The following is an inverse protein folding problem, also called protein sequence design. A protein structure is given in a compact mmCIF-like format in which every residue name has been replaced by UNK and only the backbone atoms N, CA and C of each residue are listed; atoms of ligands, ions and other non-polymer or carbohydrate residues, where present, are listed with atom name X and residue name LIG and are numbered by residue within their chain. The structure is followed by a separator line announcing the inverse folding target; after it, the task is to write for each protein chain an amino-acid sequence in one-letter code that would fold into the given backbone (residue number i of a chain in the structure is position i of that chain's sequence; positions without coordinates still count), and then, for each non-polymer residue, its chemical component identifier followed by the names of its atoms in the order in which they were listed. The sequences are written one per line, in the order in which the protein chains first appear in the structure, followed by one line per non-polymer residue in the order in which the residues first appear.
data_IF_639469905032
#
_entry.id   IF_639469905032
#
_cell.length_a   1.000
_cell.length_b   1.000
_cell.length_c   1.000
_cell.angle_alpha   90.00
_cell.angle_beta   90.00
_cell.angle_gamma   90.00
#
_symmetry.space_group_name_H-M   'P 1'
#
loop_
_entity.id
_entity.type
_entity.pdbx_description
1 polymer ?
#
# COMPACT_ATOMS: atom_id res chain seq x y z
N UNK A 1 11.20 11.52 19.51
CA UNK A 1 12.56 11.09 19.50
C UNK A 1 12.69 11.91 20.87
N UNK A 2 13.27 10.96 21.30
CA UNK A 2 14.42 11.53 22.72
C UNK A 2 16.00 11.25 22.63
N UNK A 3 16.64 12.31 23.17
CA UNK A 3 18.04 12.41 22.38
C UNK A 3 18.63 12.87 24.03
N UNK A 4 19.78 12.03 23.75
CA UNK A 4 20.61 12.73 24.94
C UNK A 4 21.85 12.43 24.37
N UNK A 5 23.11 13.79 24.49
CA UNK A 5 24.64 13.75 24.17
C UNK A 5 25.33 13.13 24.51
N UNK A 6 26.18 12.07 23.84
CA UNK A 6 26.99 10.73 24.44
C UNK A 6 28.16 11.85 25.49
N UNK A 7 28.36 11.50 26.50
CA UNK A 7 29.31 11.76 27.33
C UNK A 7 29.78 13.41 27.61
N UNK A 8 28.44 14.06 27.41
CA UNK A 8 28.02 15.53 27.53
C UNK A 8 29.03 16.01 28.80
N UNK A 9 28.97 15.09 30.32
CA UNK A 9 29.03 15.32 31.38
C UNK A 9 31.01 15.43 31.50
N UNK A 10 31.54 14.14 30.57
CA UNK A 10 32.97 14.41 30.31
C UNK A 10 33.49 15.69 29.32
N UNK A 11 32.68 16.05 28.76
CA UNK A 11 33.20 17.63 28.24
C UNK A 11 33.33 18.70 29.05
N UNK A 12 32.30 18.81 30.14
CA UNK A 12 32.29 20.24 31.44
C UNK A 12 33.18 19.56 31.71
N UNK A 13 33.59 18.08 32.26
CA UNK A 13 34.60 17.71 33.57
C UNK A 13 36.25 18.52 33.14
N UNK A 14 36.47 18.60 31.43
CA UNK A 14 37.67 18.83 30.40
C UNK A 14 37.70 20.43 30.31
N UNK A 15 36.66 21.06 30.00
CA UNK A 15 36.60 22.22 29.63
C UNK A 15 35.55 23.01 30.23
N UNK A 16 35.16 22.71 30.87
CA UNK A 16 34.70 23.57 32.15
C UNK A 16 32.77 23.84 31.40
N UNK A 17 32.04 24.37 32.04
CA UNK A 17 30.46 24.39 32.10
C UNK A 17 30.56 25.42 30.55
N UNK A 18 31.37 26.52 30.40
CA UNK A 18 30.93 27.27 29.34
C UNK A 18 31.39 26.64 27.87
N UNK A 19 31.90 25.79 27.79
CA UNK A 19 31.94 24.61 26.47
C UNK A 19 30.84 24.04 26.54
N UNK A 20 30.50 23.21 27.43
CA UNK A 20 29.07 22.79 26.87
C UNK A 20 27.67 23.46 27.14
N UNK A 21 27.88 24.68 27.53
CA UNK A 21 26.57 25.51 26.96
C UNK A 21 26.48 25.70 25.67
N UNK A 22 28.01 25.93 24.87
CA UNK A 22 28.24 26.33 23.77
C UNK A 22 27.77 25.33 23.11
N UNK A 23 28.18 24.26 23.30
CA UNK A 23 27.62 22.17 22.82
C UNK A 23 26.28 22.76 22.65
N UNK A 24 25.78 23.00 23.83
CA UNK A 24 23.91 22.67 23.82
C UNK A 24 23.71 23.84 22.61
N UNK A 25 23.89 24.92 23.19
CA UNK A 25 23.53 26.30 21.97
C UNK A 25 23.61 25.37 20.55
N UNK A 26 24.47 25.25 19.94
CA UNK A 26 24.72 24.44 18.73
C UNK A 26 24.12 23.72 18.82
N UNK A 27 23.74 22.49 18.94
CA UNK A 27 22.87 21.63 19.36
C UNK A 27 21.97 21.80 18.93
N UNK A 28 21.30 22.45 19.83
CA UNK A 28 19.69 22.91 19.71
C UNK A 28 19.54 23.85 17.77
N UNK A 29 20.60 24.41 17.66
CA UNK A 29 20.85 25.18 16.59
C UNK A 29 20.52 24.11 15.09
N UNK A 30 21.33 22.95 15.18
CA UNK A 30 21.51 21.75 14.24
C UNK A 30 20.42 21.10 14.69
N UNK A 31 19.58 21.03 15.57
CA UNK A 31 18.14 20.21 15.58
C UNK A 31 17.05 20.74 15.04
N UNK A 32 16.77 22.24 14.68
CA UNK A 32 16.02 23.27 14.47
C UNK A 32 16.35 23.38 13.14
N UNK A 33 17.26 23.23 12.32
CA UNK A 33 17.59 22.87 10.88
C UNK A 33 17.28 21.47 11.06
N UNK A 34 17.58 20.88 11.09
CA UNK A 34 17.12 19.23 10.51
C UNK A 34 15.52 19.32 10.67
N UNK A 35 14.60 19.63 11.65
CA UNK A 35 13.70 19.56 11.66
C UNK A 35 12.53 20.31 10.94
N UNK A 36 13.36 21.88 10.30
CA UNK A 36 13.00 23.13 9.95
C UNK A 36 12.37 23.10 8.43
N UNK A 37 12.57 21.63 8.04
CA UNK A 37 11.66 21.30 6.35
C UNK A 37 10.91 21.31 6.63
N UNK A 38 9.84 20.89 7.62
CA UNK A 38 8.51 20.41 7.60
C UNK A 38 7.50 21.71 8.13
N UNK A 39 7.86 22.60 8.77
CA UNK A 39 7.15 23.77 9.30
C UNK A 39 6.37 23.34 10.80
N UNK A 40 6.28 22.15 11.15
CA UNK A 40 5.35 21.53 12.26
C UNK A 40 5.86 20.85 13.07
N UNK A 41 7.21 20.70 13.29
CA UNK A 41 7.81 19.64 14.24
C UNK A 41 8.47 20.34 15.35
N UNK A 42 8.29 19.99 16.70
CA UNK A 42 8.56 20.95 18.01
C UNK A 42 9.90 20.38 18.57
N UNK A 43 11.35 20.84 18.56
CA UNK A 43 12.35 20.87 19.05
C UNK A 43 12.15 21.52 20.70
N UNK A 44 12.76 20.58 21.16
CA UNK A 44 12.92 21.12 23.11
C UNK A 44 13.80 20.45 23.60
N UNK A 45 14.32 21.39 24.64
CA UNK A 45 15.52 20.77 25.60
C UNK A 45 14.58 20.39 26.89
N UNK A 46 14.70 18.94 27.18
CA UNK A 46 13.84 18.69 28.65
C UNK A 46 14.55 18.77 29.96
N UNK A 47 15.94 18.65 29.80
CA UNK A 47 17.10 19.19 30.89
C UNK A 47 18.59 18.64 30.28
N UNK A 48 19.46 19.13 31.53
CA UNK A 48 20.35 18.89 30.89
C UNK A 48 21.06 18.21 29.69
N UNK A 49 21.67 17.51 29.22
CA UNK A 49 22.00 17.20 28.34
C UNK A 49 21.30 16.60 27.05
N UNK A 50 19.34 16.40 27.28
CA UNK A 50 18.34 15.76 27.33
C UNK A 50 17.72 16.81 25.81
N UNK A 51 17.22 16.36 24.35
CA UNK A 51 16.29 17.15 24.07
C UNK A 51 15.68 16.07 23.42
N UNK A 52 14.14 16.74 22.85
CA UNK A 52 13.10 15.47 22.67
C UNK A 52 12.17 16.27 21.22
N UNK A 53 12.07 15.72 20.27
CA UNK A 53 11.58 16.39 19.05
C UNK A 53 9.90 15.44 18.77
N UNK A 54 9.17 16.28 18.76
CA UNK A 54 8.13 15.70 18.45
C UNK A 54 7.97 16.17 17.21
N UNK A 55 7.51 15.29 15.71
CA UNK A 55 6.94 15.12 14.33
C UNK A 55 5.21 14.93 14.43
N UNK A 56 4.96 16.16 13.89
CA UNK A 56 3.64 15.89 13.00
C UNK A 56 3.91 15.43 12.30
N UNK A 57 2.79 14.21 12.15
CA UNK A 57 2.76 13.28 10.27
C UNK A 57 4.04 12.98 9.85
N UNK A 58 4.46 11.80 10.33
CA UNK A 58 5.76 11.22 9.63
C UNK A 58 5.56 10.73 8.69
N UNK A 59 6.41 10.88 7.62
CA UNK A 59 5.90 9.87 6.38
C UNK A 59 6.29 8.56 6.96
N UNK A 60 5.54 7.51 7.49
CA UNK A 60 5.47 6.00 7.61
C UNK A 60 5.86 5.23 6.39
N UNK A 61 6.70 4.21 6.45
CA UNK A 61 7.43 4.04 7.48
C UNK A 61 8.59 4.43 8.09
N UNK A 62 8.91 5.56 7.39
CA UNK A 62 10.95 5.57 7.22
C UNK A 62 10.91 6.84 7.59
N UNK A 63 9.64 7.74 7.57
CA UNK A 63 9.90 9.24 7.93
C UNK A 63 10.83 9.10 9.48
N UNK A 64 10.23 8.44 10.38
CA UNK A 64 11.59 9.05 11.75
C UNK A 64 12.96 8.72 11.72
N UNK A 65 13.26 7.04 11.20
CA UNK A 65 14.35 7.05 10.97
C UNK A 65 15.14 7.89 10.26
N UNK A 66 15.10 8.62 9.33
CA UNK A 66 15.65 9.40 8.09
C UNK A 66 15.39 10.77 8.99
N UNK A 67 14.63 11.30 9.78
CA UNK A 67 14.88 12.58 10.69
C UNK A 67 16.43 11.92 11.52
N UNK A 68 15.88 10.88 12.55
CA UNK A 68 16.84 10.96 13.47
C UNK A 68 17.95 10.51 12.83
N UNK A 69 18.35 10.42 11.75
CA UNK A 69 19.77 9.14 10.82
C UNK A 69 20.29 10.80 10.03
N UNK A 70 19.40 12.00 9.88
CA UNK A 70 19.89 13.42 9.76
C UNK A 70 20.12 13.94 11.26
N UNK A 71 19.47 13.47 12.59
CA UNK A 71 19.79 14.44 13.70
C UNK A 71 21.23 14.02 14.28
N UNK A 72 21.31 12.46 14.18
CA UNK A 72 22.84 11.58 14.22
C UNK A 72 23.79 12.45 13.46
N UNK A 73 23.70 12.69 12.15
CA UNK A 73 24.65 13.01 11.57
C UNK A 73 24.82 14.72 11.69
N UNK A 74 24.04 15.35 12.48
CA UNK A 74 24.21 16.72 12.16
C UNK A 74 24.95 16.69 13.59
N UNK A 75 24.67 16.21 14.43
CA UNK A 75 25.01 16.59 16.10
C UNK A 75 26.26 15.61 16.22
N UNK A 76 26.89 14.47 15.46
CA UNK A 76 28.25 13.94 14.79
C UNK A 76 28.96 15.15 14.32
N UNK A 77 28.76 15.98 13.52
CA UNK A 77 30.05 16.86 13.10
C UNK A 77 30.67 17.43 13.87
N UNK A 78 31.35 17.94 13.65
CA UNK A 78 32.92 18.77 14.65
C UNK A 78 31.84 19.91 15.30
N UNK A 79 32.25 20.49 16.28
CA UNK A 79 31.64 21.74 16.96
C UNK A 79 33.03 22.87 17.59
N UNK A 80 33.04 23.88 17.00
CA UNK A 80 34.26 24.73 17.00
C UNK A 80 33.68 25.56 18.48
N UNK A 81 34.37 25.24 19.52
CA UNK A 81 34.34 25.48 21.17
C UNK A 81 35.84 26.35 20.92
N UNK A 82 36.11 27.49 21.81
CA UNK A 82 37.25 28.61 22.01
C UNK A 82 37.93 27.98 20.81
N UNK A 83 37.87 27.80 19.62
CA UNK A 83 39.16 27.64 18.73
C UNK A 83 39.54 26.32 18.92
N UNK A 84 39.27 25.36 19.48
CA UNK A 84 39.16 23.98 19.44
C UNK A 84 37.99 23.14 18.64
N UNK A 85 38.25 22.06 18.09
CA UNK A 85 37.04 21.01 17.38
C UNK A 85 36.89 19.95 18.27
N UNK A 86 35.79 20.10 19.15
CA UNK A 86 35.01 19.03 19.63
C UNK A 86 34.20 18.02 18.76
N UNK A 87 34.31 16.74 19.23
CA UNK A 87 33.21 15.11 18.80
C UNK A 87 32.89 15.26 19.56
N UNK A 88 31.40 14.92 19.51
CA UNK A 88 30.42 14.29 20.55
C UNK A 88 29.57 13.18 19.36
N UNK A 89 28.56 12.52 20.25
CA UNK A 89 27.36 11.44 18.93
C UNK A 89 26.79 12.16 19.66
N UNK A 90 25.13 11.73 19.52
CA UNK A 90 24.17 11.52 20.38
C UNK A 90 23.17 10.01 20.19
N UNK A 91 22.76 8.99 21.20
CA UNK A 91 21.59 8.19 20.89
C UNK A 91 20.19 8.80 21.05
N UNK A 92 19.71 8.38 20.48
CA UNK A 92 18.62 8.34 20.20
C UNK A 92 17.32 7.19 20.08
N UNK A 93 16.26 7.64 21.37
CA UNK A 93 14.79 6.77 21.33
C UNK A 93 14.37 7.05 20.43
N UNK A 94 13.41 6.44 20.62
CA UNK A 94 11.86 6.82 19.36
C UNK A 94 10.53 5.63 19.64
N UNK A 95 10.00 6.31 19.80
CA UNK A 95 8.33 6.10 20.28
C UNK A 95 7.13 6.40 19.34
N UNK A 96 6.13 5.64 18.26
CA UNK A 96 5.27 5.92 17.52
C UNK A 96 3.75 5.95 18.42
N UNK A 97 3.20 7.16 17.70
CA UNK A 97 1.48 7.04 18.12
C UNK A 97 1.00 6.55 17.12
N UNK A 98 -0.37 5.68 16.81
CA UNK A 98 -0.55 5.76 18.19
C UNK A 98 -0.27 3.93 18.86
N UNK A 99 0.82 3.45 17.99
CA UNK A 99 1.39 1.82 18.47
C UNK A 99 2.27 1.40 19.76
N UNK A 100 3.11 2.54 19.98
CA UNK A 100 3.97 2.92 21.39
C UNK A 100 3.41 3.23 22.84
N UNK A 101 1.96 3.86 22.28
CA UNK A 101 1.42 4.80 23.21
C UNK A 101 0.03 5.52 22.37
N UNK A 102 -0.92 5.88 23.70
CA UNK A 102 -1.52 7.07 23.19
C UNK A 102 -2.11 8.23 23.87
N UNK A 103 -1.20 8.39 25.03
CA UNK A 103 -1.16 9.35 25.98
C UNK A 103 0.51 10.08 25.47
N UNK A 104 1.07 11.10 25.91
CA UNK A 104 1.88 11.90 25.80
C UNK A 104 3.19 11.39 26.86
N UNK A 105 2.62 11.21 28.07
CA UNK A 105 3.46 10.56 29.32
C UNK A 105 3.76 9.02 28.71
N UNK A 106 2.80 8.52 28.03
CA UNK A 106 3.19 6.97 27.63
C UNK A 106 4.42 6.64 26.51
N UNK A 107 4.18 7.95 25.62
CA UNK A 107 5.04 8.08 24.22
C UNK A 107 6.49 8.55 24.81
N UNK A 108 6.43 9.64 26.13
CA UNK A 108 7.77 10.34 26.23
C UNK A 108 8.64 8.75 27.37
N UNK A 109 8.03 7.83 28.03
CA UNK A 109 8.41 6.45 28.37
C UNK A 109 9.08 6.10 27.79
N UNK A 110 8.37 5.52 26.75
CA UNK A 110 8.61 4.44 25.99
C UNK A 110 9.89 5.11 24.98
N UNK A 111 9.81 6.44 24.16
CA UNK A 111 11.27 6.79 23.87
C UNK A 111 12.23 6.78 24.92
N UNK A 112 11.66 7.43 26.28
CA UNK A 112 13.33 6.78 27.52
C UNK A 112 13.51 5.49 27.35
N UNK A 113 12.89 4.86 27.28
CA UNK A 113 13.09 3.16 27.43
C UNK A 113 13.96 2.39 26.28
N UNK A 114 13.65 3.49 25.25
CA UNK A 114 14.22 2.73 23.66
C UNK A 114 15.84 3.70 23.69
N UNK A 115 15.58 5.17 24.26
CA UNK A 115 16.81 5.78 24.40
C UNK A 115 18.50 5.61 24.95
N UNK A 116 17.64 4.49 26.68
CA UNK A 116 18.24 3.84 27.43
C UNK A 116 19.07 2.30 26.60
N UNK A 117 18.59 1.68 26.18
CA UNK A 117 18.55 0.84 24.68
C UNK A 117 19.56 1.04 24.02
N UNK A 118 19.55 2.10 23.34
CA UNK A 118 20.93 2.85 22.19
C UNK A 118 21.74 3.25 23.56
N UNK A 119 21.73 3.67 24.26
CA UNK A 119 23.07 3.98 25.15
C UNK A 119 23.72 2.56 25.40
N UNK A 120 23.13 1.75 26.23
CA UNK A 120 23.77 0.55 26.13
C UNK A 120 24.24 -0.68 25.36
N UNK A 121 23.69 -0.35 23.75
CA UNK A 121 24.15 -1.03 22.57
C UNK A 121 25.28 -0.39 22.08
N UNK A 122 26.32 0.74 22.61
CA UNK A 122 27.32 1.26 22.57
C UNK A 122 26.97 2.60 22.52
N UNK A 123 26.06 3.52 22.45
CA UNK A 123 26.23 4.65 22.37
C UNK A 123 25.88 5.26 20.93
N UNK A 124 25.92 6.36 20.36
CA UNK A 124 25.73 6.86 19.13
C UNK A 124 25.04 6.19 17.93
N UNK A 125 23.93 5.67 18.73
CA UNK A 125 23.15 4.43 18.23
C UNK A 125 21.42 5.46 17.97
N UNK A 126 20.76 4.90 17.21
CA UNK A 126 19.34 4.86 16.66
C UNK A 126 18.16 3.94 17.67
N UNK A 127 17.49 3.74 18.27
CA UNK A 127 16.27 2.71 19.06
C UNK A 127 15.27 2.81 18.90
N UNK A 128 14.40 1.98 18.39
CA UNK A 128 12.70 2.09 18.75
C UNK A 128 12.25 1.07 19.82
N UNK A 129 11.27 1.38 20.35
CA UNK A 129 10.76 1.08 21.33
C UNK A 129 10.15 0.15 20.49
N UNK A 130 10.34 -1.16 21.61
CA UNK A 130 9.72 -2.42 21.40
C UNK A 130 10.79 -3.83 19.83
N UNK A 131 11.44 -3.20 19.81
CA UNK A 131 12.72 -3.73 19.04
C UNK A 131 12.17 -4.34 17.13
N UNK A 132 10.61 -3.67 17.17
CA UNK A 132 9.95 -4.43 16.16
C UNK A 132 10.58 -3.65 14.58
N UNK A 133 10.94 -2.52 14.66
CA UNK A 133 11.59 -1.60 13.68
C UNK A 133 13.08 -1.80 13.44
N UNK A 134 13.62 -2.72 13.72
CA UNK A 134 14.95 -3.12 12.83
C UNK A 134 14.73 -4.23 12.31
N UNK A 135 13.57 -5.25 12.74
CA UNK A 135 13.37 -6.53 12.03
C UNK A 135 12.05 -5.90 10.72
N UNK A 136 11.48 -5.08 11.02
CA UNK A 136 10.57 -4.33 9.82
C UNK A 136 11.51 -3.89 8.73
N UNK A 137 12.35 -3.14 9.33
CA UNK A 137 13.35 -2.35 8.28
C UNK A 137 14.33 -3.54 7.18
N UNK A 138 14.86 -4.65 8.36
CA UNK A 138 16.31 -5.34 7.86
C UNK A 138 14.85 -6.16 6.42
N UNK A 139 14.13 -6.59 6.93
CA UNK A 139 12.71 -7.30 6.40
C UNK A 139 12.25 -6.29 4.87
N UNK A 140 12.40 -5.24 4.94
CA UNK A 140 12.23 -4.54 4.26
C UNK A 140 13.17 -3.85 3.05
N UNK A 141 14.32 -4.05 3.16
CA UNK A 141 15.76 -4.45 2.78
C UNK A 141 15.67 -5.29 1.67
N UNK A 142 15.25 -6.63 2.93
CA UNK A 142 15.41 -7.57 2.02
C UNK A 142 14.18 -7.92 0.50
N UNK A 143 13.34 -7.22 0.82
CA UNK A 143 12.12 -7.13 0.25
C UNK A 143 12.54 -6.42 -1.04
N UNK A 144 13.15 -5.39 -1.06
CA UNK A 144 13.49 -4.29 -1.47
C UNK A 144 15.02 -4.68 -2.48
N UNK A 145 15.93 -5.22 -2.05
CA UNK A 145 16.76 -6.23 -2.49
C UNK A 145 16.52 -7.46 -3.11
N UNK A 146 15.36 -8.27 -2.96
CA UNK A 146 14.26 -9.43 -3.37
C UNK A 146 13.74 -9.22 -4.41
N UNK A 147 13.25 -7.97 -4.85
CA UNK A 147 11.89 -7.41 -5.36
C UNK A 147 12.48 -8.00 -7.21
N UNK A 148 13.55 -7.45 -7.50
CA UNK A 148 14.15 -6.97 -8.92
C UNK A 148 13.99 -8.66 -9.36
N UNK A 149 14.91 -9.74 -8.40
CA UNK A 149 14.97 -11.24 -8.40
C UNK A 149 13.97 -11.80 -8.51
N UNK A 150 12.74 -11.38 -7.88
CA UNK A 150 11.39 -12.07 -7.71
C UNK A 150 10.63 -11.79 -9.45
N UNK A 151 10.50 -10.76 -9.51
CA UNK A 151 10.47 -10.17 -11.01
C UNK A 151 10.92 -11.62 -12.03
N UNK A 152 12.38 -11.11 -12.36
CA UNK A 152 12.91 -12.27 -13.34
C UNK A 152 13.21 -13.78 -12.83
N UNK A 153 13.20 -13.97 -12.40
CA UNK A 153 13.58 -15.65 -11.80
C UNK A 153 11.97 -16.40 -10.92
N UNK A 154 10.93 -16.15 -11.23
CA UNK A 154 9.90 -17.11 -11.38
C UNK A 154 9.43 -16.94 -9.57
N UNK A 155 9.90 -16.10 -8.94
CA UNK A 155 8.99 -16.15 -7.20
C UNK A 155 8.12 -15.53 -6.91
N UNK A 156 7.35 -14.91 -8.55
CA UNK A 156 6.08 -14.47 -7.86
C UNK A 156 4.78 -15.86 -9.15
N UNK A 157 4.33 -15.47 -8.40
CA UNK A 157 3.17 -15.88 -8.99
C UNK A 157 1.54 -15.11 -8.76
N UNK A 158 0.43 -15.62 -9.69
CA UNK A 158 -1.01 -14.86 -9.66
C UNK A 158 -1.64 -16.26 -8.61
N UNK A 159 -2.84 -15.45 -8.14
CA UNK A 159 -3.87 -16.66 -7.36
C UNK A 159 -5.56 -15.64 -7.92
N UNK A 160 -5.83 -16.51 -7.96
CA UNK A 160 -7.40 -15.74 -8.70
C UNK A 160 -8.49 -15.72 -7.83
N UNK A 161 -9.40 -15.06 -7.39
CA UNK A 161 -10.61 -14.81 -6.55
C UNK A 161 -11.85 -14.50 -7.86
N UNK A 162 -12.50 -15.51 -7.45
CA UNK A 162 -14.13 -15.40 -8.21
C UNK A 162 -14.75 -14.36 -8.02
N UNK A 163 -15.51 -13.49 -9.47
CA UNK A 163 -16.13 -12.73 -9.22
C UNK A 163 -17.57 -13.55 -9.88
N UNK A 164 -18.88 -13.51 -8.69
CA UNK A 164 -19.99 -14.51 -9.26
C UNK A 164 -21.28 -13.08 -9.60
N UNK A 165 -22.04 -13.88 -10.21
CA UNK A 165 -23.72 -13.45 -10.39
C UNK A 165 -24.39 -14.02 -9.45
N UNK A 166 -24.44 -13.45 -8.51
CA UNK A 166 -25.42 -14.23 -7.64
C UNK A 166 -26.83 -14.99 -7.80
N UNK A 167 -27.46 -13.79 -9.11
CA UNK A 167 -28.73 -14.66 -9.17
C UNK A 167 -28.83 -15.66 -10.12
N UNK A 168 -27.70 -16.25 -11.13
CA UNK A 168 -27.18 -17.02 -11.88
C UNK A 168 -26.46 -18.38 -11.52
N UNK A 169 -25.90 -17.43 -10.49
CA UNK A 169 -24.63 -18.60 -9.47
C UNK A 169 -23.23 -19.18 -10.24
N UNK A 170 -22.82 -17.84 -11.83
CA UNK A 170 -22.08 -18.46 -12.16
C UNK A 170 -20.76 -17.18 -12.11
N UNK A 171 -19.68 -18.06 -12.32
CA UNK A 171 -18.69 -17.15 -12.21
C UNK A 171 -18.24 -16.12 -13.51
N UNK A 172 -18.37 -14.80 -13.12
CA UNK A 172 -18.68 -13.80 -14.76
C UNK A 172 -17.01 -13.36 -14.88
N UNK A 173 -16.04 -13.57 -13.72
CA UNK A 173 -14.46 -12.72 -13.90
C UNK A 173 -14.10 -13.70 -12.72
N UNK A 174 -12.63 -13.33 -12.77
CA UNK A 174 -11.71 -13.15 -11.62
C UNK A 174 -10.64 -12.36 -11.34
N UNK A 175 -10.59 -11.73 -10.46
CA UNK A 175 -9.18 -10.92 -10.26
C UNK A 175 -8.31 -11.98 -9.86
N UNK A 176 -7.53 -11.13 -10.61
CA UNK A 176 -5.54 -11.49 -10.71
C UNK A 176 -5.03 -11.29 -9.89
N UNK A 177 -4.48 -11.32 -8.25
CA UNK A 177 -3.91 -11.00 -7.29
C UNK A 177 -2.12 -11.80 -7.20
N UNK A 178 -1.45 -10.66 -7.42
CA UNK A 178 -0.02 -11.13 -7.13
C UNK A 178 0.30 -11.54 -5.77
N UNK A 179 1.19 -12.69 -5.94
CA UNK A 179 1.94 -13.66 -4.80
C UNK A 179 3.35 -13.52 -4.91
N UNK A 180 4.23 -13.27 -3.39
CA UNK A 180 5.65 -13.76 -3.83
C UNK A 180 5.99 -14.65 -2.58
N UNK A 181 6.48 -15.70 -3.69
CA UNK A 181 7.05 -16.43 -2.75
C UNK A 181 9.07 -16.47 -2.30
N UNK A 182 8.48 -15.94 -1.40
CA UNK A 182 9.35 -15.29 -1.11
C UNK A 182 10.59 -16.17 -0.21
N UNK A 183 12.14 -16.54 -0.60
CA UNK A 183 13.18 -17.27 -0.72
C UNK A 183 12.82 -17.91 1.24
N UNK A 184 13.53 -16.87 1.91
CA UNK A 184 13.42 -16.68 3.46
C UNK A 184 11.89 -16.45 4.49
N UNK A 185 11.14 -15.10 3.71
CA UNK A 185 9.87 -15.03 4.64
C UNK A 185 8.83 -15.64 4.13
N UNK A 186 8.49 -16.91 2.96
CA UNK A 186 7.62 -17.69 2.89
C UNK A 186 6.94 -16.70 1.96
N UNK A 187 5.51 -17.61 1.37
CA UNK A 187 4.79 -17.00 0.33
C UNK A 187 4.19 -15.37 1.43
N UNK A 188 4.26 -14.27 0.40
CA UNK A 188 4.03 -12.90 0.50
C UNK A 188 2.52 -12.03 -0.41
N UNK A 189 1.33 -11.41 0.27
CA UNK A 189 0.67 -10.82 -0.52
C UNK A 189 0.96 -9.57 -1.10
N UNK A 190 0.43 -8.80 -1.84
CA UNK A 190 0.54 -8.08 -2.52
C UNK A 190 1.18 -6.38 -1.65
N UNK A 191 0.21 -6.46 -0.52
CA UNK A 191 0.09 -5.77 0.56
C UNK A 191 1.49 -5.44 1.17
N UNK A 192 2.16 -6.44 1.19
CA UNK A 192 4.03 -6.35 1.90
C UNK A 192 4.73 -5.96 0.75
N UNK A 193 4.47 -5.58 -0.43
CA UNK A 193 5.66 -5.59 -1.24
C UNK A 193 5.66 -4.49 -2.52
N UNK A 194 4.16 -4.06 -2.85
CA UNK A 194 3.69 -3.14 -3.90
C UNK A 194 4.10 -1.91 -3.11
N UNK A 195 3.94 -1.24 -2.26
CA UNK A 195 4.52 0.04 -1.68
C UNK A 195 6.31 -0.08 -1.63
N UNK A 196 6.67 -1.14 -1.99
CA UNK A 196 8.21 -1.41 -1.79
C UNK A 196 8.13 -0.85 -3.37
N UNK A 197 7.92 -1.62 -4.65
CA UNK A 197 7.61 -1.62 -5.68
C UNK A 197 7.58 -0.24 -6.36
N UNK A 198 6.49 0.41 -5.68
CA UNK A 198 6.45 2.28 -6.59
C UNK A 198 7.70 2.93 -5.57
N UNK A 199 7.75 2.74 -4.07
CA UNK A 199 9.28 3.23 -4.26
C UNK A 199 10.23 3.11 -4.42
N UNK A 200 11.03 1.83 -4.87
CA UNK A 200 12.06 1.89 -5.83
C UNK A 200 11.94 1.88 -6.96
N UNK A 201 10.83 2.52 -7.78
CA UNK A 201 10.44 2.59 -9.17
C UNK A 201 10.33 1.08 -10.15
N UNK A 202 9.93 0.01 -9.41
CA UNK A 202 10.18 -1.15 -10.03
C UNK A 202 8.62 -1.45 -10.52
N UNK A 203 7.70 -0.80 -9.94
CA UNK A 203 6.07 -1.11 -10.14
C UNK A 203 5.36 -1.13 -11.29
N UNK A 204 6.35 -0.45 -12.23
CA UNK A 204 6.12 -0.79 -13.87
C UNK A 204 6.67 -2.28 -14.32
N UNK A 205 7.79 -3.01 -14.00
CA UNK A 205 8.49 -4.00 -14.40
C UNK A 205 7.40 -5.10 -13.69
N UNK A 206 6.78 -5.16 -12.21
CA UNK A 206 6.20 -5.64 -11.60
C UNK A 206 4.66 -5.76 -12.38
N UNK A 207 4.13 -4.23 -13.12
CA UNK A 207 2.46 -4.80 -13.58
C UNK A 207 2.86 -5.41 -15.04
N UNK A 208 3.87 -4.86 -15.66
CA UNK A 208 4.20 -6.06 -17.03
C UNK A 208 4.14 -7.09 -16.97
N UNK A 209 4.71 -7.45 -15.93
CA UNK A 209 4.94 -9.22 -15.51
C UNK A 209 3.47 -9.63 -14.59
N UNK A 210 2.76 -8.89 -13.70
CA UNK A 210 1.46 -9.18 -13.97
C UNK A 210 0.43 -9.15 -14.95
N UNK A 211 0.29 -8.23 -15.89
CA UNK A 211 -0.37 -8.48 -17.06
C UNK A 211 -0.07 -9.50 -17.99
N UNK A 212 1.48 -9.78 -18.73
CA UNK A 212 1.54 -11.09 -19.17
C UNK A 212 1.09 -12.09 -18.73
N UNK A 213 2.03 -12.40 -17.30
CA UNK A 213 0.79 -13.46 -16.32
C UNK A 213 -0.95 -14.06 -16.63
N UNK A 214 -1.33 -12.70 -15.85
CA UNK A 214 -2.68 -12.67 -16.15
C UNK A 214 -3.85 -13.24 -17.76
N UNK A 215 -2.85 -12.74 -18.58
CA UNK A 215 -2.97 -12.80 -20.13
C UNK A 215 -2.94 -14.11 -20.41
N UNK A 216 -1.75 -14.84 -20.12
CA UNK A 216 -1.40 -15.66 -20.48
C UNK A 216 -2.60 -16.69 -19.69
N UNK A 217 -2.73 -17.12 -18.39
CA UNK A 217 -3.40 -17.84 -18.07
C UNK A 217 -5.09 -18.04 -18.39
N UNK A 218 -5.73 -16.61 -18.39
CA UNK A 218 -6.95 -15.93 -18.96
C UNK A 218 -7.02 -17.18 -20.55
N UNK A 219 -6.14 -16.30 -21.24
CA UNK A 219 -5.96 -16.78 -22.45
C UNK A 219 -5.89 -18.58 -22.39
N UNK A 220 -5.17 -19.23 -21.95
CA UNK A 220 -5.02 -20.74 -21.62
C UNK A 220 -6.61 -20.92 -21.48
N UNK A 221 -7.03 -20.77 -20.51
CA UNK A 221 -8.32 -20.80 -20.14
C UNK A 221 -9.67 -20.76 -21.23
N UNK A 222 -9.34 -19.54 -21.67
CA UNK A 222 -10.22 -19.40 -22.67
C UNK A 222 -10.38 -20.66 -23.88
N UNK A 223 -9.22 -20.04 -24.62
CA UNK A 223 -8.79 -21.39 -25.46
C UNK A 223 -8.61 -23.26 -25.57
N UNK A 224 -8.28 -23.17 -24.21
CA UNK A 224 -7.41 -24.75 -24.06
C UNK A 224 -8.94 -25.66 -23.08
N UNK A 225 -9.42 -24.71 -22.24
CA UNK A 225 -10.44 -25.12 -22.08
C UNK A 225 -11.88 -24.83 -21.80
N UNK A 226 -12.43 -23.46 -22.65
CA UNK A 226 -13.79 -23.20 -23.11
C UNK A 226 -14.33 -22.37 -21.72
N UNK A 227 -13.19 -21.72 -20.78
CA UNK A 227 -13.62 -21.00 -19.60
C UNK A 227 -13.73 -19.72 -19.98
N UNK A 228 -14.78 -18.89 -20.42
CA UNK A 228 -15.22 -18.04 -21.07
C UNK A 228 -15.12 -16.97 -19.98
N UNK A 229 -14.31 -16.59 -19.54
CA UNK A 229 -14.39 -15.46 -18.07
C UNK A 229 -13.52 -14.16 -18.03
N UNK A 230 -14.15 -13.40 -17.63
CA UNK A 230 -12.77 -12.18 -17.65
C UNK A 230 -11.73 -12.20 -16.75
N UNK A 231 -10.91 -11.63 -16.99
CA UNK A 231 -9.88 -11.42 -15.95
C UNK A 231 -9.24 -9.79 -15.76
N UNK A 232 -9.57 -9.66 -14.34
CA UNK A 232 -9.06 -8.18 -13.56
C UNK A 232 -7.58 -8.46 -13.25
N UNK A 233 -7.16 -6.90 -13.65
CA UNK A 233 -5.70 -6.54 -13.08
C UNK A 233 -5.95 -4.77 -12.36
N UNK A 234 -5.26 -5.05 -11.08
CA UNK A 234 -5.04 -3.76 -10.64
C UNK A 234 -4.00 -2.92 -11.58
N UNK A 235 -4.16 -1.83 -11.12
CA UNK A 235 -3.52 -1.26 -12.23
C UNK A 235 -2.94 0.26 -11.47
N UNK A 236 -1.55 -0.01 -10.49
CA UNK A 236 -1.13 1.60 -10.02
C UNK A 236 -1.46 3.03 -11.15
N UNK A 237 -1.82 3.87 -10.21
CA UNK A 237 -1.68 5.22 -10.54
C UNK A 237 -0.26 5.67 -11.73
N UNK A 238 1.00 5.13 -11.28
CA UNK A 238 2.24 5.56 -11.65
C UNK A 238 2.05 5.10 -12.85
N UNK A 239 1.83 3.90 -13.31
CA UNK A 239 2.08 3.18 -14.75
C UNK A 239 1.43 3.36 -16.03
N UNK A 240 0.24 4.70 -15.38
CA UNK A 240 -0.27 5.61 -16.48
C UNK A 240 0.68 6.49 -17.03
N UNK A 241 1.90 7.28 -16.49
CA UNK A 241 2.72 7.91 -17.17
C UNK A 241 3.73 6.91 -17.63
N UNK A 242 3.67 5.77 -18.40
CA UNK A 242 4.42 5.08 -18.62
C UNK A 242 4.36 4.78 -20.49
N UNK A 243 5.48 6.01 -21.44
CA UNK A 243 4.79 5.86 -22.90
C UNK A 243 4.48 4.69 -23.59
N UNK A 244 5.22 3.28 -22.84
CA UNK A 244 4.77 2.38 -23.54
C UNK A 244 4.16 0.81 -23.02
N UNK A 245 2.73 1.86 -22.10
CA UNK A 245 2.16 0.86 -21.27
C UNK A 245 0.97 0.11 -22.39
N UNK A 246 0.04 1.14 -23.04
CA UNK A 246 -0.35 0.14 -24.51
C UNK A 246 0.56 -0.79 -24.94
N UNK A 247 1.56 -0.56 -25.40
CA UNK A 247 2.20 -1.80 -26.13
C UNK A 247 2.39 -2.80 -25.23
N UNK A 248 2.53 -2.62 -24.03
CA UNK A 248 2.43 -3.34 -22.94
C UNK A 248 1.42 -4.40 -22.97
N UNK A 249 0.21 -3.62 -22.94
CA UNK A 249 -1.30 -4.82 -22.98
C UNK A 249 -1.57 -5.25 -24.40
N UNK A 250 -0.95 -4.87 -25.18
CA UNK A 250 -1.21 -5.48 -26.69
C UNK A 250 -0.59 -6.44 -26.79
N UNK A 251 0.80 -6.22 -26.51
CA UNK A 251 1.96 -8.02 -26.55
C UNK A 251 1.47 -8.68 -25.31
N UNK A 252 0.83 -8.82 -24.02
CA UNK A 252 0.46 -9.08 -23.36
C UNK A 252 -1.06 -10.12 -23.51
N UNK A 253 -1.55 -9.29 -24.16
CA UNK A 253 -2.99 -9.83 -24.79
C UNK A 253 -2.82 -10.46 -26.18
N UNK A 254 -1.82 -10.14 -26.69
CA UNK A 254 -0.88 -10.91 -28.36
C UNK A 254 -0.64 -12.40 -27.85
N UNK A 255 0.03 -12.62 -27.12
CA UNK A 255 0.86 -13.26 -26.44
C UNK A 255 0.18 -14.82 -25.61
N UNK A 256 -0.93 -13.68 -25.02
CA UNK A 256 -1.58 -14.42 -23.44
C UNK A 256 -2.72 -15.48 -25.21
N UNK A 257 -3.21 -14.80 -26.21
CA UNK A 257 -4.40 -15.72 -27.10
C UNK A 257 -5.28 -14.67 -26.31
N UNK A 258 -5.51 -13.76 -25.97
CA UNK A 258 -6.91 -13.23 -24.77
C UNK A 258 -7.62 -12.14 -25.41
N UNK A 259 -8.68 -12.52 -26.19
CA UNK A 259 -9.80 -11.51 -26.52
C UNK A 259 -9.50 -10.11 -25.49
N UNK A 260 -9.14 -8.58 -26.18
CA UNK A 260 -9.19 -7.93 -25.47
C UNK A 260 -10.46 -7.44 -24.28
N UNK A 261 -11.65 -7.85 -25.00
CA UNK A 261 -12.71 -7.78 -24.10
C UNK A 261 -12.72 -8.54 -22.67
N UNK A 262 -12.13 -9.88 -22.42
CA UNK A 262 -11.64 -10.53 -21.19
C UNK A 262 -10.73 -10.06 -20.70
N UNK A 263 -9.79 -8.57 -20.99
CA UNK A 263 -9.40 -8.39 -20.08
C UNK A 263 -9.66 -6.95 -19.31
N UNK A 264 -10.03 -6.63 -17.59
CA UNK A 264 -10.56 -5.57 -17.00
C UNK A 264 -9.12 -5.15 -16.41
N UNK A 265 -9.77 -3.82 -16.63
CA UNK A 265 -8.53 -3.31 -15.10
C UNK A 265 -8.68 -2.39 -14.51
N UNK A 266 -8.19 -2.77 -13.17
CA UNK A 266 -8.91 -1.48 -11.94
C UNK A 266 -8.09 -1.14 -11.50
N UNK A 267 -8.72 0.45 -11.49
CA UNK A 267 -8.46 1.62 -10.88
C UNK A 267 -8.81 1.86 -9.75
N UNK A 268 -7.76 2.69 -8.72
CA UNK A 268 -8.77 3.11 -7.57
C UNK A 268 -9.51 4.72 -7.95
N UNK A 269 -10.49 4.68 -7.24
CA UNK A 269 -11.00 6.00 -7.26
C UNK A 269 -10.16 7.29 -6.87
N UNK A 270 -9.06 7.04 -5.88
CA UNK A 270 -7.78 8.21 -5.74
C UNK A 270 -7.25 8.39 -6.83
N UNK A 271 -7.26 7.27 -7.19
CA UNK A 271 -6.11 7.21 -8.47
C UNK A 271 -6.88 8.18 -9.59
N UNK A 272 -8.12 8.01 -9.67
CA UNK A 272 -8.52 8.59 -11.07
C UNK A 272 -9.04 10.11 -10.67
N UNK A 273 -8.74 10.35 -9.03
CA UNK A 273 -9.10 11.92 -9.11
C UNK A 273 -7.69 12.52 -9.09
N UNK A 274 -6.55 11.80 -9.18
CA UNK A 274 -5.51 12.62 -9.36
C UNK A 274 -4.67 12.69 -10.57
N UNK A 275 -5.43 11.69 -11.88
CA UNK A 275 -4.90 11.82 -12.85
C UNK A 275 -4.98 13.33 -13.61
N UNK A 276 -3.71 13.35 -14.40
CA UNK A 276 -3.60 14.73 -15.21
C UNK A 276 -4.58 14.50 -16.71
N UNK A 277 -4.41 15.18 -17.32
CA UNK A 277 -5.26 14.96 -18.77
C UNK A 277 -4.44 14.42 -19.24
N UNK A 278 -3.38 13.71 -19.89
CA UNK A 278 -2.37 12.82 -20.45
C UNK A 278 -2.86 11.43 -20.20
N UNK A 279 -3.03 11.24 -19.01
CA UNK A 279 -2.95 10.14 -17.97
C UNK A 279 -4.74 9.88 -18.26
N UNK A 280 -5.23 10.75 -18.53
CA UNK A 280 -6.79 10.19 -18.87
C UNK A 280 -6.83 10.05 -20.26
N UNK A 281 -6.30 10.37 -21.24
CA UNK A 281 -6.40 10.42 -22.89
C UNK A 281 -5.67 8.97 -22.81
N UNK A 282 -4.36 8.14 -22.02
CA UNK A 282 -4.24 6.85 -22.42
C UNK A 282 -5.35 5.74 -21.61
N UNK A 283 -6.09 6.32 -21.00
CA UNK A 283 -7.07 5.52 -20.01
C UNK A 283 -8.49 5.38 -21.76
N UNK A 284 -8.92 6.36 -22.53
CA UNK A 284 -9.22 6.58 -23.22
C UNK A 284 -9.34 5.25 -24.45
N UNK A 285 -7.74 5.88 -24.56
CA UNK A 285 -7.02 4.77 -25.57
C UNK A 285 -7.23 3.33 -25.67
N UNK A 286 -7.25 3.26 -24.25
CA UNK A 286 -7.10 1.68 -23.80
C UNK A 286 -8.33 1.11 -23.84
N UNK A 287 -9.95 1.83 -23.55
CA UNK A 287 -10.85 1.36 -23.81
C UNK A 287 -11.45 1.45 -25.57
N UNK A 288 -10.63 2.53 -25.88
CA UNK A 288 -10.82 2.19 -27.65
C UNK A 288 -10.52 0.80 -28.33
N UNK A 289 -9.18 0.57 -27.29
CA UNK A 289 -8.54 -1.39 -27.85
C UNK A 289 -9.68 -1.99 -27.50
N UNK A 290 -10.70 -1.94 -26.97
CA UNK A 290 -11.80 -2.76 -26.08
C UNK A 290 -11.46 -3.79 -24.98
N UNK A 291 -10.56 -3.12 -23.99
CA UNK A 291 -10.62 -3.24 -22.76
C UNK A 291 -11.71 -2.88 -21.61
N UNK A 292 -11.67 -3.62 -21.03
CA UNK A 292 -12.94 -3.12 -19.59
C UNK A 292 -12.10 -2.26 -18.40
N UNK A 293 -12.49 -1.31 -18.17
CA UNK A 293 -12.13 -0.87 -17.17
C UNK A 293 -13.06 -0.60 -16.14
N UNK A 294 -12.62 -0.99 -14.66
CA UNK A 294 -13.43 -0.92 -13.39
C UNK A 294 -13.09 0.52 -12.41
N UNK A 295 -13.90 0.33 -11.72
CA UNK A 295 -13.32 1.27 -10.45
C UNK A 295 -13.38 0.84 -9.38
N UNK A 296 -11.46 0.70 -8.65
CA UNK A 296 -11.83 0.14 -7.40
C UNK A 296 -11.73 0.64 -6.12
N UNK A 297 -12.22 0.18 -5.25
CA UNK A 297 -12.42 0.87 -3.75
C UNK A 297 -13.47 2.07 -3.44
N UNK A 298 -14.33 2.37 -4.24
CA UNK A 298 -14.98 2.93 -4.55
C UNK A 298 -16.28 3.49 -2.97
N UNK A 299 -15.92 4.97 -2.42
CA UNK A 299 -16.21 5.02 -1.80
C UNK A 299 -15.65 5.65 -0.81
N UNK A 300 -14.43 5.30 -0.75
CA UNK A 300 -13.30 5.71 0.04
C UNK A 300 -12.93 6.88 0.06
N UNK A 301 -13.41 7.34 -1.03
CA UNK A 301 -12.60 9.35 -1.63
C UNK A 301 -13.09 10.45 -2.33
N UNK A 302 -13.13 11.18 -2.37
CA UNK A 302 -13.77 12.11 -2.56
C UNK A 302 -13.85 12.16 -4.57
N UNK A 303 -15.25 11.19 -4.95
CA UNK A 303 -15.70 11.54 -6.47
C UNK A 303 -15.49 12.70 -7.02
N UNK A 304 -15.43 13.14 -7.90
CA UNK A 304 -16.22 14.31 -8.82
C UNK A 304 -17.26 13.24 -9.71
N UNK A 305 -18.36 13.17 -9.42
CA UNK A 305 -19.35 12.70 -10.40
C UNK A 305 -19.31 13.18 -12.33
N UNK A 306 -18.37 14.18 -12.55
CA UNK A 306 -18.28 15.09 -13.30
C UNK A 306 -17.16 14.04 -14.39
N UNK A 307 -16.32 13.15 -13.68
CA UNK A 307 -15.42 12.42 -13.84
C UNK A 307 -15.82 11.07 -14.36
N UNK A 308 -16.98 10.84 -13.86
CA UNK A 308 -17.39 9.62 -14.10
C UNK A 308 -18.29 9.21 -14.98
N UNK A 309 -18.91 10.33 -15.49
CA UNK A 309 -19.20 10.54 -16.42
C UNK A 309 -18.99 11.02 -17.92
N UNK A 310 -17.76 11.11 -17.48
CA UNK A 310 -16.78 11.39 -19.00
C UNK A 310 -16.18 9.94 -19.69
N UNK A 311 -16.15 9.06 -18.71
CA UNK A 311 -15.33 8.00 -19.04
C UNK A 311 -16.11 6.70 -18.52
N UNK A 312 -16.49 6.24 -19.97
CA UNK A 312 -16.93 4.92 -19.88
C UNK A 312 -16.65 3.57 -18.62
N UNK A 313 -16.63 3.38 -17.49
CA UNK A 313 -16.48 2.99 -16.21
C UNK A 313 -17.73 1.61 -16.55
N UNK A 314 -17.49 0.02 -16.67
CA UNK A 314 -18.40 -0.84 -16.89
C UNK A 314 -18.52 -1.07 -15.31
N UNK A 315 -17.68 -1.32 -14.29
CA UNK A 315 -18.17 -1.06 -12.44
C UNK A 315 -17.73 -0.12 -12.11
N UNK A 316 -18.29 -0.13 -11.05
CA UNK A 316 -17.96 0.32 -9.64
C UNK A 316 -17.66 -0.71 -8.22
N UNK A 317 -16.46 -1.04 -7.75
CA UNK A 317 -16.17 -2.27 -6.66
C UNK A 317 -16.78 -1.30 -5.48
N UNK A 318 -17.54 -1.63 -4.87
CA UNK A 318 -18.06 -1.59 -3.62
C UNK A 318 -16.70 -1.63 -2.33
N UNK A 319 -16.09 -1.02 -1.66
CA UNK A 319 -15.34 -1.37 -1.11
C UNK A 319 -15.61 -2.05 0.17
N UNK A 320 -14.75 -3.40 0.61
CA UNK A 320 -14.78 -4.17 1.67
C UNK A 320 -15.16 -3.29 3.16
N UNK A 321 -14.74 -2.20 3.49
CA UNK A 321 -15.12 -1.32 4.78
C UNK A 321 -16.39 -1.02 5.00
N UNK A 322 -17.36 -0.70 3.52
CA UNK A 322 -18.69 -0.64 3.03
C UNK A 322 -19.71 -1.83 3.35
N UNK A 323 -19.10 -3.17 3.12
CA UNK A 323 -19.45 -4.55 3.25
C UNK A 323 -19.28 -4.89 4.52
N UNK A 324 -18.69 -4.93 5.35
CA UNK A 324 -18.19 -5.87 6.58
C UNK A 324 -19.14 -5.55 7.55
N UNK A 325 -19.44 -4.32 7.75
CA UNK A 325 -20.85 -3.83 8.36
C UNK A 325 -21.82 -3.52 8.37
N UNK A 326 -22.16 -3.92 6.86
CA UNK A 326 -23.61 -3.40 6.43
C UNK A 326 -24.66 -4.28 6.82
N UNK A 327 -24.57 -4.38 7.86
CA UNK A 327 -25.85 -5.35 8.26
C UNK A 327 -26.00 -4.58 9.81
N UNK A 328 -25.08 -4.52 10.44
CA UNK A 328 -24.49 -3.64 11.90
C UNK A 328 -24.79 -2.00 11.65
N UNK A 329 -24.32 -1.95 10.86
CA UNK A 329 -24.12 0.04 10.52
C UNK A 329 -25.39 0.19 9.77
N UNK A 330 -26.02 1.14 10.15
CA UNK A 330 -26.97 1.99 8.77
C UNK A 330 -26.15 2.71 7.92
N UNK A 331 -25.13 3.53 8.52
CA UNK A 331 -24.82 4.36 7.57
C UNK A 331 -23.52 3.36 6.71
N UNK A 332 -22.87 2.50 6.58
CA UNK A 332 -22.64 1.69 6.04
C UNK A 332 -23.14 1.44 4.78
N UNK A 333 -24.60 0.42 5.61
CA UNK A 333 -25.84 0.33 4.98
C UNK A 333 -26.33 1.80 3.42
N UNK A 334 -26.26 2.42 4.25
CA UNK A 334 -26.55 3.72 3.26
C UNK A 334 -25.51 4.13 1.89
N UNK A 335 -24.10 4.06 3.08
CA UNK A 335 -23.34 4.04 1.87
C UNK A 335 -23.36 3.20 0.36
N UNK A 336 -23.56 1.64 1.06
CA UNK A 336 -23.52 1.17 0.01
C UNK A 336 -24.46 0.94 -0.85
N UNK A 337 -25.96 1.15 -0.23
CA UNK A 337 -27.25 1.91 -1.41
C UNK A 337 -27.58 2.42 -2.02
N UNK A 338 -26.19 3.99 -1.71
CA UNK A 338 -25.83 5.00 -2.97
C UNK A 338 -25.25 4.75 -3.80
N UNK A 339 -24.21 4.29 -3.40
CA UNK A 339 -23.26 4.06 -4.38
C UNK A 339 -23.79 2.83 -5.62
N UNK A 340 -24.75 2.08 -5.61
CA UNK A 340 -25.74 1.02 -6.16
C UNK A 340 -26.62 1.91 -7.08
N UNK A 341 -26.99 3.04 -6.08
CA UNK A 341 -28.12 3.97 -7.03
C UNK A 341 -26.76 4.77 -8.08
N UNK A 342 -26.00 5.14 -7.77
CA UNK A 342 -24.65 5.78 -8.12
C UNK A 342 -24.36 5.24 -9.81
N UNK A 343 -24.20 3.77 -9.62
CA UNK A 343 -23.83 2.69 -10.69
C UNK A 343 -24.76 2.97 -11.23
N UNK A 344 -26.30 2.63 -10.89
CA UNK A 344 -27.23 2.67 -11.70
C UNK A 344 -27.95 3.82 -12.45
N UNK A 345 -27.81 5.39 -11.97
CA UNK A 345 -27.58 6.26 -12.75
C UNK A 345 -26.35 6.58 -13.87
N UNK A 346 -25.57 5.78 -13.62
CA UNK A 346 -24.83 6.05 -14.46
C UNK A 346 -24.10 4.66 -15.76
N UNK A 347 -25.22 3.90 -15.68
CA UNK A 347 -25.02 2.98 -16.82
C UNK A 347 -24.13 1.68 -16.21
N UNK A 348 -23.45 1.98 -14.94
CA UNK A 348 -22.71 1.50 -14.46
C UNK A 348 -22.94 -0.06 -13.80
N UNK A 349 -22.66 -1.58 -13.90
CA UNK A 349 -22.45 -2.38 -12.90
C UNK A 349 -21.76 -1.76 -11.61
N UNK A 350 -22.53 -2.75 -10.60
CA UNK A 350 -21.97 -1.90 -8.95
C UNK A 350 -21.12 -3.94 -8.50
N UNK A 351 -20.35 -4.29 -8.16
CA UNK A 351 -19.83 -5.17 -7.60
C UNK A 351 -19.35 -4.85 -6.05
N UNK A 352 -19.86 -5.86 -5.15
CA UNK A 352 -19.81 -6.01 -4.09
C UNK A 352 -18.30 -6.44 -3.66
N UNK A 353 -17.37 -5.85 -2.84
CA UNK A 353 -16.42 -7.13 -2.51
C UNK A 353 -16.21 -6.88 -0.73
N UNK A 354 -15.66 -8.02 -0.77
CA UNK A 354 -15.44 -8.24 0.87
C UNK A 354 -16.31 -9.29 1.55
N UNK A 355 -17.53 -9.85 0.68
CA UNK A 355 -18.79 -10.82 0.91
C UNK A 355 -18.27 -11.48 2.22
N UNK A 356 -18.20 -12.09 3.19
CA UNK A 356 -17.99 -13.19 3.94
C UNK A 356 -18.81 -14.32 4.49
N UNK A 357 -20.17 -13.30 4.31
CA UNK A 357 -21.03 -14.44 5.00
C UNK A 357 -22.74 -14.30 4.15
N UNK A 358 -23.74 -14.85 4.87
CA UNK A 358 -24.86 -15.09 4.14
C UNK A 358 -25.43 -13.70 4.31
N UNK A 359 -25.88 -13.04 5.71
CA UNK A 359 -26.62 -12.04 5.90
C UNK A 359 -25.99 -10.70 5.08
N UNK A 360 -24.80 -10.35 4.68
CA UNK A 360 -24.21 -9.72 3.83
C UNK A 360 -24.76 -9.89 2.46
N UNK A 361 -24.56 -10.53 1.98
CA UNK A 361 -24.84 -11.07 0.33
C UNK A 361 -26.43 -11.08 0.19
N UNK A 362 -27.18 -11.55 1.80
CA UNK A 362 -28.72 -11.14 1.20
C UNK A 362 -29.33 -9.67 1.44
N UNK A 363 -28.53 -8.52 2.12
CA UNK A 363 -28.30 -7.86 2.10
C UNK A 363 -28.18 -6.55 0.77
N UNK A 364 -27.12 -6.89 0.02
CA UNK A 364 -26.59 -6.56 -0.63
C UNK A 364 -27.49 -7.01 -2.15
N UNK A 365 -28.54 -8.16 -2.05
CA UNK A 365 -29.16 -8.70 -2.70
C UNK A 365 -29.98 -7.81 -3.14
N UNK A 366 -30.92 -7.39 -1.76
CA UNK A 366 -31.72 -6.67 -1.00
C UNK A 366 -31.71 -5.12 -2.10
N UNK A 367 -30.70 -4.85 -2.08
CA UNK A 367 -30.57 -3.32 -2.93
C UNK A 367 -30.50 -3.69 -4.16
N UNK A 368 -30.75 -4.96 -4.88
CA UNK A 368 -29.98 -5.13 -6.26
C UNK A 368 -28.69 -5.65 -6.56
N UNK A 369 -27.68 -5.54 -5.56
CA UNK A 369 -26.67 -5.90 -5.89
C UNK A 369 -26.48 -7.29 -6.30
N UNK A 370 -26.37 -7.88 -7.53
CA UNK A 370 -26.19 -9.09 -8.17
C UNK A 370 -24.46 -9.44 -7.94
N UNK A 371 -23.74 -8.76 -8.58
CA UNK A 371 -21.97 -9.10 -8.43
C UNK A 371 -21.38 -8.57 -7.20
N UNK A 372 -20.74 -9.91 -6.96
CA UNK A 372 -20.69 -10.31 -5.68
C UNK A 372 -18.80 -10.93 -5.85
N UNK A 373 -17.86 -10.30 -4.94
CA UNK A 373 -16.51 -10.99 -4.28
C UNK A 373 -16.13 -11.08 -2.81
N UNK A 374 -15.99 -12.44 -2.40
CA UNK A 374 -15.57 -12.89 -1.15
C UNK A 374 -15.44 -13.99 -0.83
N UNK A 375 -14.69 -14.02 0.74
CA UNK A 375 -14.30 -15.62 1.18
C UNK A 375 -15.75 -16.12 1.50
N UNK A 376 -17.06 -15.48 1.52
CA UNK A 376 -18.21 -16.74 1.61
C UNK A 376 -18.20 -17.67 0.73
N UNK A 377 -17.58 -17.10 -1.25
CA UNK A 377 -18.00 -17.49 -2.19
C UNK A 377 -16.44 -18.71 -2.67
N UNK A 378 -15.50 -17.73 -2.43
CA UNK A 378 -14.05 -18.46 -2.94
C UNK A 378 -12.96 -17.49 -2.10
N UNK A 379 -11.74 -17.98 -1.08
CA UNK A 379 -10.90 -17.52 -1.27
C UNK A 379 -9.78 -17.16 -2.48
N UNK A 380 -8.89 -16.53 -2.50
CA UNK A 380 -8.39 -16.43 -3.90
C UNK A 380 -7.45 -18.12 -3.96
N UNK A 381 -7.82 -17.83 -5.34
CA UNK A 381 -7.41 -19.73 -5.43
C UNK A 381 -6.20 -19.50 -6.77
N UNK A 382 -5.30 -20.87 -6.10
CA UNK A 382 -4.61 -21.41 -7.49
C UNK A 382 -5.33 -21.14 -8.61
N UNK A 383 -4.65 -21.03 -9.95
CA UNK A 383 -4.85 -21.42 -11.31
C UNK A 383 -5.88 -22.31 -11.79
N UNK A 384 -4.67 -23.52 -11.29
CA UNK A 384 -5.92 -24.98 -11.15
C UNK A 384 -6.99 -24.54 -11.04
N UNK A 385 -7.26 -24.45 -9.33
CA UNK A 385 -8.45 -24.93 -8.52
C UNK A 385 -9.67 -23.40 -9.24
N UNK A 386 -9.25 -22.53 -9.20
CA UNK A 386 -9.66 -21.55 -10.11
C UNK A 386 -10.97 -22.17 -11.38
N UNK A 387 -9.87 -22.73 -11.98
CA UNK A 387 -10.10 -23.50 -13.30
C UNK A 387 -11.44 -24.54 -13.11
N UNK A 388 -10.96 -25.52 -12.23
CA UNK A 388 -12.12 -26.47 -11.95
C UNK A 388 -13.26 -25.52 -10.98
N UNK A 389 -13.05 -24.49 -10.20
CA UNK A 389 -14.27 -24.01 -9.63
C UNK A 389 -15.05 -23.04 -10.55
N UNK A 390 -14.51 -22.26 -11.84
CA UNK A 390 -15.13 -21.98 -12.78
C UNK A 390 -16.40 -23.12 -13.47
N UNK A 391 -15.56 -23.72 -14.05
CA UNK A 391 -16.02 -25.32 -14.55
C UNK A 391 -17.08 -26.07 -14.15
N UNK A 392 -17.05 -25.82 -12.55
CA UNK A 392 -18.03 -26.81 -11.89
C UNK A 392 -19.61 -25.81 -12.06
N UNK A 393 -19.38 -24.30 -11.61
CA UNK A 393 -20.16 -23.30 -11.26
C UNK A 393 -20.87 -23.01 -13.35
N UNK A 394 -19.88 -23.24 -13.91
CA UNK A 394 -20.66 -22.69 -15.21
C UNK A 394 -21.24 -23.61 -16.46
N UNK A 395 -21.14 -24.94 -16.06
CA UNK A 395 -20.55 -25.94 -17.09
C UNK A 395 -22.66 -26.71 -16.43
N UNK A 396 -22.78 -26.66 -15.27
CA UNK A 396 -23.96 -26.97 -14.83
C UNK A 396 -25.18 -26.18 -15.04
N UNK A 397 -25.09 -25.22 -15.42
CA UNK A 397 -26.26 -24.24 -16.05
C UNK A 397 -26.33 -23.99 -17.52
N UNK A 398 -25.94 -24.87 -18.21
CA UNK A 398 -26.21 -24.40 -20.22
C UNK A 398 -27.30 -25.19 -19.99
N UNK A 399 -28.45 -24.68 -20.33
CA UNK A 399 -29.78 -25.64 -20.38
C UNK A 399 -29.46 -26.39 -21.49
N UNK A 400 -29.18 -27.87 -21.58
CA UNK A 400 -29.54 -28.83 -22.41
C UNK A 400 -30.25 -28.25 -23.66
N UNK A 401 -29.88 -28.12 -24.48
CA UNK A 401 -30.44 -27.86 -26.11
C UNK A 401 -30.66 -29.61 -26.28
N UNK A 402 -32.20 -29.33 -26.59
CA UNK A 402 -32.66 -30.65 -27.04
C UNK A 402 -33.26 -30.45 -28.21
#
# INVERSE_FOLDING_TARGET
LFMDLDRFKAVNDRRGHPAGDALLIETARRLKECCALRGEDLVARVGGDEFAVLMRQPELPDGPSVVAERIQKAVSHPYQVDGSLLKTSASVGIALYPSDGREAKELYKMADLALTQAKRQGRGTICFYGGTWQEERDERLQLEQGLLRAITHEELFLVYQPKLDTTSMRVIGVEALVRWNHPHLGPLGAASFIPIAEKSGLIWQLTEWVLKAACRQAGSWYREQGLDVNVAVNMPPSVFDHEDLEQVIVRALSEGGLPPDRLTLEITEQSLMTYASDQLEVLERIQEMGLNVQIDDFGTGYSSLSSLKHYHFQALKIDRSFVSDVVTSSDDAAIATTIMFMAKCLDMEAIAEGVENEAQKEFLASIDCRLMQGFYFARPLSARDASEFIARLNRDKDPVSH
#
